data_IF_949044237459
#
_entry.id   IF_949044237459
#
_cell.length_a   1.000
_cell.length_b   1.000
_cell.length_c   1.000
_cell.angle_alpha   90.00
_cell.angle_beta   90.00
_cell.angle_gamma   90.00
#
_symmetry.space_group_name_H-M   'P 1'
#
loop_
_entity.id
_entity.type
_entity.pdbx_description
1 polymer ?
#
# COMPACT_ATOMS: atom_id res chain seq x y z
N UNK A 1 29.13 -1.03 7.92
CA UNK A 1 28.18 -2.35 8.01
C UNK A 1 27.44 -1.87 9.40
N UNK A 2 27.96 -1.31 10.50
CA UNK A 2 26.57 -1.39 11.57
C UNK A 2 25.81 -0.37 11.39
N UNK A 3 25.43 0.70 10.99
CA UNK A 3 24.43 1.46 9.98
C UNK A 3 23.54 0.99 8.71
N UNK A 4 23.63 0.25 8.22
CA UNK A 4 22.50 -0.76 7.63
C UNK A 4 22.08 -1.75 8.36
N UNK A 5 22.50 -2.27 9.33
CA UNK A 5 22.02 -3.06 10.09
C UNK A 5 21.02 -2.90 10.85
N UNK A 6 21.48 -1.49 11.32
CA UNK A 6 20.94 -0.29 12.77
C UNK A 6 19.53 -0.13 11.92
N UNK A 7 19.73 0.11 10.58
CA UNK A 7 18.33 1.36 9.52
C UNK A 7 18.03 0.30 8.53
N UNK A 8 17.99 -1.34 8.62
CA UNK A 8 17.44 -2.12 8.11
C UNK A 8 15.92 -1.59 6.98
N UNK A 9 15.34 -1.65 7.75
CA UNK A 9 14.27 -0.81 7.26
C UNK A 9 14.11 0.36 6.35
N UNK A 10 15.17 1.20 6.56
CA UNK A 10 15.21 2.62 5.46
C UNK A 10 15.47 2.16 4.43
N UNK A 11 16.11 0.67 3.70
CA UNK A 11 16.63 0.33 2.59
C UNK A 11 15.41 -0.81 2.53
N UNK A 12 14.70 -1.00 2.86
CA UNK A 12 13.63 -1.78 2.56
C UNK A 12 12.19 -1.14 1.74
N UNK A 13 12.42 -1.75 0.55
CA UNK A 13 11.36 -1.28 -0.52
C UNK A 13 9.97 -1.20 0.37
N UNK A 14 8.99 -0.18 0.44
CA UNK A 14 7.67 -0.46 0.43
C UNK A 14 7.19 -1.59 -0.72
N UNK A 15 6.07 -2.59 0.35
CA UNK A 15 5.37 -3.28 -0.58
C UNK A 15 4.09 -2.35 -0.96
N UNK A 16 3.85 -2.83 -2.54
CA UNK A 16 2.81 -2.04 -3.09
C UNK A 16 2.42 -3.08 -4.13
N UNK A 17 1.15 -3.08 -4.33
CA UNK A 17 0.30 -4.00 -5.09
C UNK A 17 -0.53 -3.13 -6.46
N UNK A 18 -0.76 -3.51 -7.39
CA UNK A 18 -2.13 -2.96 -7.89
C UNK A 18 -3.02 -3.73 -8.21
N UNK A 19 -4.01 -3.33 -7.41
CA UNK A 19 -5.29 -3.54 -7.08
C UNK A 19 -6.82 -2.98 -7.93
N UNK A 20 -7.40 -4.15 -8.10
CA UNK A 20 -8.89 -3.78 -8.53
C UNK A 20 -9.57 -4.36 -7.86
N UNK A 21 -11.04 -4.03 -7.57
CA UNK A 21 -12.00 -4.24 -6.74
C UNK A 21 -12.84 -4.24 -7.13
N UNK A 22 -14.23 -5.04 -6.91
CA UNK A 22 -15.83 -4.67 -6.88
C UNK A 22 -16.28 -5.04 -5.59
N UNK A 23 -17.03 -4.06 -5.32
CA UNK A 23 -17.84 -3.71 -3.55
C UNK A 23 -19.05 -3.82 -4.26
N UNK A 24 -20.14 -4.73 -3.51
CA UNK A 24 -21.45 -4.96 -3.70
C UNK A 24 -21.92 -4.50 -2.26
N UNK A 25 -22.53 -3.93 -2.02
CA UNK A 25 -23.66 -3.60 -0.94
C UNK A 25 -23.89 -4.38 -0.17
N UNK A 26 -23.59 -4.74 1.07
CA UNK A 26 -24.54 -5.89 1.63
C UNK A 26 -25.69 -4.46 2.18
N UNK A 27 -27.22 -5.06 2.23
CA UNK A 27 -27.99 -4.46 3.49
C UNK A 27 -28.12 -4.76 5.02
N UNK A 28 -27.54 -3.89 5.64
CA UNK A 28 -28.28 -4.27 7.23
C UNK A 28 -29.45 -5.16 7.48
N UNK A 29 -30.71 -4.73 6.38
CA UNK A 29 -32.11 -5.06 6.39
C UNK A 29 -31.91 -6.77 6.17
N UNK A 30 -32.38 -7.65 6.52
CA UNK A 30 -32.25 -9.29 6.46
C UNK A 30 -32.76 -9.81 5.06
N UNK A 31 -34.14 -8.79 4.56
CA UNK A 31 -34.72 -9.43 3.68
C UNK A 31 -34.24 -9.01 2.20
N UNK A 32 -33.03 -8.53 2.16
CA UNK A 32 -32.35 -8.19 0.80
C UNK A 32 -31.05 -9.27 0.92
N UNK A 33 -30.37 -9.45 2.00
CA UNK A 33 -29.21 -9.94 2.02
C UNK A 33 -28.75 -11.05 1.36
N UNK A 34 -29.65 -12.17 1.26
CA UNK A 34 -29.67 -13.52 0.45
C UNK A 34 -29.58 -13.04 -1.22
N UNK A 35 -29.94 -11.74 -1.64
CA UNK A 35 -30.14 -11.20 -2.87
C UNK A 35 -29.11 -10.52 -3.15
N UNK A 36 -28.31 -10.32 -2.34
CA UNK A 36 -27.01 -9.38 -2.83
C UNK A 36 -25.75 -10.28 -2.46
N UNK A 37 -25.77 -11.53 -1.75
CA UNK A 37 -25.12 -12.44 -1.77
C UNK A 37 -24.96 -13.26 -2.77
N UNK A 38 -26.54 -13.86 -3.39
CA UNK A 38 -26.56 -14.42 -4.78
C UNK A 38 -25.89 -13.19 -5.69
N UNK A 39 -26.02 -12.22 -5.88
CA UNK A 39 -25.41 -11.45 -6.89
C UNK A 39 -23.97 -11.06 -7.02
N UNK A 40 -23.11 -11.11 -5.81
CA UNK A 40 -21.87 -11.44 -5.57
C UNK A 40 -21.43 -12.86 -5.78
N UNK A 41 -21.84 -14.15 -6.12
CA UNK A 41 -21.52 -15.14 -6.34
C UNK A 41 -22.10 -14.73 -7.54
N UNK A 42 -23.18 -14.42 -8.56
CA UNK A 42 -22.88 -14.45 -9.70
C UNK A 42 -22.22 -13.65 -10.57
N UNK A 43 -21.48 -12.47 -9.49
CA UNK A 43 -20.34 -11.65 -10.51
C UNK A 43 -19.07 -12.54 -10.50
N UNK A 44 -19.00 -13.24 -9.35
CA UNK A 44 -17.41 -14.16 -9.32
C UNK A 44 -18.01 -14.96 -9.97
N UNK A 45 -19.12 -15.99 -10.56
CA UNK A 45 -19.27 -16.80 -11.55
C UNK A 45 -18.69 -16.20 -12.63
N UNK A 46 -19.30 -14.99 -13.29
CA UNK A 46 -18.74 -14.32 -14.38
C UNK A 46 -17.55 -14.23 -14.92
N UNK A 47 -16.67 -13.76 -13.64
CA UNK A 47 -15.50 -13.38 -13.56
C UNK A 47 -14.59 -14.79 -14.22
N UNK A 48 -15.08 -15.72 -13.06
CA UNK A 48 -14.25 -17.22 -13.52
C UNK A 48 -14.66 -17.81 -14.76
N UNK A 49 -15.69 -17.60 -15.36
CA UNK A 49 -15.52 -17.87 -16.71
C UNK A 49 -14.91 -16.88 -17.72
N UNK A 50 -14.04 -16.03 -17.19
CA UNK A 50 -13.54 -14.71 -17.92
C UNK A 50 -14.07 -13.78 -18.43
N UNK A 51 -15.30 -13.12 -17.85
CA UNK A 51 -15.00 -11.66 -17.82
C UNK A 51 -14.29 -10.81 -17.92
N UNK A 52 -14.65 -9.84 -18.61
CA UNK A 52 -13.72 -8.72 -18.27
C UNK A 52 -13.52 -8.37 -16.81
N UNK A 53 -12.53 -8.03 -16.24
CA UNK A 53 -12.66 -7.34 -14.64
C UNK A 53 -13.71 -5.69 -14.32
N UNK A 54 -12.97 -5.11 -15.40
CA UNK A 54 -13.16 -3.76 -15.69
C UNK A 54 -14.64 -3.85 -15.47
N UNK A 55 -15.31 -4.39 -17.02
CA UNK A 55 -16.50 -4.51 -17.36
C UNK A 55 -17.61 -4.43 -16.37
N UNK A 56 -17.08 -5.57 -15.69
CA UNK A 56 -18.08 -5.96 -14.33
C UNK A 56 -17.98 -5.74 -13.30
N UNK A 57 -17.10 -4.45 -13.05
CA UNK A 57 -17.00 -3.94 -11.87
C UNK A 57 -17.88 -2.52 -12.04
N UNK A 58 -17.78 -1.54 -13.65
CA UNK A 58 -18.15 -1.22 -14.20
C UNK A 58 -20.12 -1.23 -13.98
N UNK A 59 -20.38 -2.55 -13.87
CA UNK A 59 -21.43 -3.30 -14.07
C UNK A 59 -22.55 -2.96 -12.77
N UNK A 60 -21.40 -3.84 -11.74
CA UNK A 60 -21.93 -4.38 -11.13
C UNK A 60 -21.44 -3.78 -9.61
N UNK A 61 -20.11 -2.80 -9.51
CA UNK A 61 -19.53 -2.73 -7.97
C UNK A 61 -20.53 -1.03 -8.08
N UNK A 62 -20.78 -0.98 -6.40
CA UNK A 62 -20.75 0.50 -6.12
C UNK A 62 -19.93 1.33 -5.23
N UNK A 63 -18.60 0.51 -5.48
CA UNK A 63 -17.74 1.77 -4.92
C UNK A 63 -17.28 2.92 -5.78
N UNK A 64 -16.33 3.73 -5.18
CA UNK A 64 -15.81 5.27 -6.27
C UNK A 64 -15.04 4.85 -7.21
N UNK A 65 -14.73 3.41 -7.49
CA UNK A 65 -13.85 3.22 -8.47
C UNK A 65 -14.30 2.61 -9.50
N UNK A 66 -15.78 2.72 -9.43
CA UNK A 66 -16.59 1.35 -10.49
C UNK A 66 -16.77 2.40 -12.16
N UNK A 67 -16.26 3.57 -11.94
CA UNK A 67 -16.54 4.23 -13.29
C UNK A 67 -15.16 3.79 -13.79
N UNK A 68 -14.04 3.83 -13.14
CA UNK A 68 -12.46 3.11 -13.52
C UNK A 68 -12.32 1.46 -14.02
N UNK A 69 -13.45 0.94 -14.04
CA UNK A 69 -13.36 -0.41 -13.76
C UNK A 69 -12.80 -1.41 -12.49
N UNK A 70 -12.79 -0.33 -11.20
CA UNK A 70 -12.54 -1.12 -10.09
C UNK A 70 -11.32 -0.77 -9.49
N UNK A 71 -10.27 -0.11 -10.79
CA UNK A 71 -8.79 0.42 -10.26
C UNK A 71 -8.64 0.99 -9.13
N UNK A 72 -7.80 0.35 -7.91
CA UNK A 72 -7.21 1.60 -7.16
C UNK A 72 -5.74 2.08 -7.03
N UNK A 73 -5.39 1.48 -8.46
CA UNK A 73 -4.01 1.62 -8.52
C UNK A 73 -3.25 1.39 -7.97
N UNK A 74 -1.39 1.84 -7.08
CA UNK A 74 -0.66 0.96 -6.76
C UNK A 74 -0.94 1.17 -5.01
N UNK A 75 -1.22 0.06 -4.61
CA UNK A 75 -1.34 0.79 -2.99
C UNK A 75 -0.40 -0.15 -1.96
N UNK A 76 -0.45 0.63 -1.05
CA UNK A 76 0.69 0.34 -0.05
C UNK A 76 -0.24 -0.66 1.35
N UNK A 77 0.59 -1.30 2.10
CA UNK A 77 -0.06 -2.06 3.10
C UNK A 77 -0.49 -0.59 3.98
N UNK A 78 -1.39 -1.03 5.21
CA UNK A 78 -1.96 0.01 5.74
C UNK A 78 -3.17 0.69 5.13
N UNK A 79 -3.09 0.68 3.64
CA UNK A 79 -4.47 1.43 2.73
C UNK A 79 -5.75 1.09 3.06
N UNK A 80 -5.92 0.19 3.35
CA UNK A 80 -7.13 -1.03 2.91
C UNK A 80 -7.53 -1.23 4.42
N UNK A 81 -8.67 -1.32 4.69
CA UNK A 81 -9.15 -2.45 5.74
C UNK A 81 -8.64 -3.83 5.81
N UNK A 82 -8.13 -4.01 7.54
CA UNK A 82 -7.03 -5.36 7.29
C UNK A 82 -7.59 -6.34 6.66
N UNK A 83 -8.88 -6.96 6.69
CA UNK A 83 -9.15 -8.73 6.17
C UNK A 83 -8.90 -8.26 4.87
N UNK A 84 -9.46 -7.28 3.69
CA UNK A 84 -8.99 -6.93 2.63
C UNK A 84 -7.53 -6.77 2.54
N UNK A 85 -6.74 -6.18 3.04
CA UNK A 85 -5.40 -6.08 2.83
C UNK A 85 -4.46 -7.53 3.36
N UNK A 86 -5.23 -8.12 3.91
CA UNK A 86 -4.25 -9.67 3.96
C UNK A 86 -4.55 -10.61 2.85
N UNK A 87 -6.06 -10.58 2.43
CA UNK A 87 -6.18 -11.17 1.31
C UNK A 87 -5.77 -10.59 -0.17
N UNK A 88 -5.26 -9.21 -0.18
CA UNK A 88 -5.06 -8.68 -1.70
C UNK A 88 -3.33 -8.41 -1.27
N UNK A 89 -2.55 -8.96 -0.13
CA UNK A 89 -1.56 -8.99 -0.31
C UNK A 89 -0.91 -10.37 -0.35
N UNK A 90 -1.71 -11.65 0.07
CA UNK A 90 -0.99 -13.05 -0.06
C UNK A 90 -1.41 -13.32 -1.12
N UNK A 91 -2.81 -12.63 -1.85
CA UNK A 91 -2.99 -13.48 -3.48
C UNK A 91 -2.44 -13.79 -4.44
N UNK A 92 -2.06 -14.44 -4.99
CA UNK A 92 -0.86 -14.79 -6.13
C UNK A 92 -1.30 -13.07 -7.61
N UNK A 93 -0.52 -13.44 -8.48
CA UNK A 93 -0.66 -11.67 -9.28
C UNK A 93 -1.89 -12.53 -10.17
N UNK A 94 -2.74 -11.96 -11.08
CA UNK A 94 -3.21 -12.10 -12.04
C UNK A 94 -4.86 -12.94 -11.34
N UNK A 95 -4.54 -13.21 -10.00
CA UNK A 95 -5.79 -14.13 -9.20
C UNK A 95 -6.97 -13.08 -8.96
N UNK A 96 -8.29 -13.76 -9.24
CA UNK A 96 -8.82 -13.10 -8.41
C UNK A 96 -9.41 -13.96 -7.28
N UNK A 97 -10.07 -13.28 -6.17
CA UNK A 97 -10.49 -13.66 -4.76
C UNK A 97 -11.56 -14.35 -4.64
N UNK A 98 -12.13 -15.16 -3.87
CA UNK A 98 -13.55 -15.37 -3.29
C UNK A 98 -13.94 -14.08 -3.23
N UNK A 99 -15.43 -14.66 -2.71
CA UNK A 99 -16.02 -13.43 -1.86
C UNK A 99 -15.45 -12.85 -0.91
N UNK A 100 -15.51 -12.00 0.28
CA UNK A 100 -14.75 -11.41 1.32
C UNK A 100 -16.19 -10.58 1.89
N UNK A 101 -16.54 -11.05 2.62
CA UNK A 101 -17.56 -10.21 3.94
C UNK A 101 -16.77 -9.49 4.41
N UNK A 102 -17.30 -8.23 4.64
CA UNK A 102 -16.95 -7.18 5.02
C UNK A 102 -17.76 -6.25 5.87
N UNK A 103 -17.55 -5.57 6.60
CA UNK A 103 -18.57 -4.64 7.14
C UNK A 103 -19.89 -4.52 6.46
N UNK A 104 -20.47 -5.81 6.86
CA UNK A 104 -21.84 -5.79 5.44
C UNK A 104 -22.11 -5.58 3.73
N UNK A 105 -20.36 -5.37 3.69
CA UNK A 105 -20.41 -5.28 2.15
C UNK A 105 -19.86 -7.01 1.74
N UNK A 106 -19.83 -7.05 0.32
CA UNK A 106 -19.39 -7.62 -0.49
C UNK A 106 -18.33 -7.57 -1.43
N UNK A 107 -16.42 -8.03 -1.26
CA UNK A 107 -15.92 -7.22 -1.70
C UNK A 107 -15.09 -8.91 -2.84
N UNK A 108 -14.62 -8.30 -4.10
CA UNK A 108 -14.17 -9.21 -5.35
C UNK A 108 -12.88 -8.50 -5.29
N UNK A 109 -11.58 -9.34 -4.98
CA UNK A 109 -10.73 -8.65 -5.07
C UNK A 109 -9.83 -9.41 -6.68
N UNK A 110 -9.28 -8.41 -7.17
CA UNK A 110 -8.13 -8.83 -8.49
C UNK A 110 -6.53 -7.92 -8.22
N UNK A 111 -5.68 -8.90 -7.96
CA UNK A 111 -4.14 -8.43 -8.68
C UNK A 111 -3.66 -8.70 -9.39
N UNK A 112 -3.40 -6.84 -10.35
CA UNK A 112 -2.73 -7.09 -11.60
C UNK A 112 -1.18 -7.34 -11.51
N UNK A 113 -0.83 -6.92 -9.89
CA UNK A 113 0.68 -6.78 -10.22
C UNK A 113 1.11 -6.40 -8.57
N UNK A 114 2.66 -7.05 -8.37
CA UNK A 114 3.11 -6.82 -6.84
C UNK A 114 4.25 -5.80 -6.99
N UNK A 115 5.05 -5.38 -6.39
CA UNK A 115 6.44 -4.19 -6.11
C UNK A 115 6.63 -4.37 -5.23
N UNK A 116 7.86 -3.95 -5.23
CA UNK A 116 9.08 -4.07 -3.44
C UNK A 116 8.92 -5.07 -2.67
N UNK A 117 9.06 -4.72 -1.34
CA UNK A 117 9.13 -5.79 0.01
C UNK A 117 10.24 -6.48 0.04
N UNK A 118 11.37 -5.56 -0.66
CA UNK A 118 12.89 -5.97 -1.47
C UNK A 118 13.80 -5.18 -0.05
N UNK A 119 14.48 -5.77 0.65
CA UNK A 119 15.65 -5.08 0.94
C UNK A 119 16.21 -4.83 0.23
N UNK A 120 17.04 -3.56 0.12
CA UNK A 120 18.46 -3.89 -0.89
C UNK A 120 19.61 -4.05 0.29
N UNK A 121 20.40 -4.82 -1.27
CA UNK A 121 21.41 -5.94 -0.32
C UNK A 121 22.59 -4.36 0.50
N UNK A 122 23.56 -4.80 1.26
CA UNK A 122 24.46 -3.64 1.64
C UNK A 122 24.99 -3.52 0.55
N UNK A 123 25.65 -4.11 -0.32
CA UNK A 123 26.27 -3.78 -1.61
C UNK A 123 25.46 -2.16 -2.17
N UNK A 124 24.32 -2.49 -3.01
CA UNK A 124 23.39 -1.88 -3.12
C UNK A 124 23.23 -0.31 -2.31
N UNK A 125 23.00 -0.62 -0.67
CA UNK A 125 23.15 0.60 -0.18
C UNK A 125 24.56 1.02 0.31
N UNK A 126 25.29 0.49 0.03
CA UNK A 126 26.61 1.20 0.44
C UNK A 126 26.99 2.49 -0.08
N UNK A 127 26.23 3.33 -1.41
CA UNK A 127 26.68 4.26 -1.93
C UNK A 127 25.88 5.35 -0.90
N UNK A 128 24.78 5.00 -0.81
CA UNK A 128 23.63 5.86 -0.48
C UNK A 128 23.84 6.20 1.13
N UNK A 129 24.23 4.76 1.96
CA UNK A 129 24.97 4.87 3.53
C UNK A 129 26.40 6.27 3.59
N UNK A 130 26.80 5.89 2.42
CA UNK A 130 28.14 6.43 2.31
C UNK A 130 27.87 8.15 2.40
N UNK A 131 26.77 8.28 1.69
CA UNK A 131 26.75 9.69 1.17
C UNK A 131 25.60 10.48 2.20
N UNK A 132 25.22 9.81 2.94
CA UNK A 132 24.14 9.94 4.29
C UNK A 132 24.85 10.26 5.11
N UNK A 133 26.24 9.34 5.70
CA UNK A 133 27.15 9.42 6.60
C UNK A 133 27.86 10.67 6.78
N UNK A 134 28.43 11.13 5.58
CA UNK A 134 29.13 12.32 5.21
C UNK A 134 28.38 13.59 5.17
N UNK A 135 27.28 13.53 4.80
CA UNK A 135 26.08 15.00 5.24
C UNK A 135 26.36 14.98 6.24
N UNK A 136 26.14 13.72 7.34
CA UNK A 136 25.58 14.02 8.89
C UNK A 136 26.70 14.35 8.95
N UNK A 137 27.86 14.40 9.13
CA UNK A 137 29.38 14.05 9.83
C UNK A 137 29.86 15.65 9.01
N UNK A 138 29.66 16.58 7.69
CA UNK A 138 29.76 17.54 7.48
C UNK A 138 28.61 18.99 7.95
N UNK A 139 27.29 18.46 8.43
CA UNK A 139 26.46 19.18 9.34
C UNK A 139 26.49 19.47 10.94
N UNK A 140 27.50 18.30 11.36
CA UNK A 140 27.81 18.30 12.77
C UNK A 140 28.78 19.08 12.89
N UNK A 141 29.77 19.40 12.20
CA UNK A 141 30.79 20.12 11.73
C UNK A 141 30.37 21.46 12.19
N UNK A 142 29.83 21.72 10.91
CA UNK A 142 28.85 22.68 10.43
C UNK A 142 28.42 23.79 12.14
N UNK A 143 27.66 22.76 12.48
CA UNK A 143 26.80 23.11 13.95
C UNK A 143 28.14 23.78 14.59
N UNK A 144 28.83 22.71 15.37
CA UNK A 144 29.36 22.84 16.29
C UNK A 144 30.65 24.30 15.96
N UNK A 145 30.94 24.61 14.87
CA UNK A 145 31.45 25.97 14.24
C UNK A 145 31.03 26.82 14.76
N UNK A 146 29.29 27.08 14.11
CA UNK A 146 28.30 28.04 14.46
C UNK A 146 28.17 27.84 15.89
N UNK A 147 28.65 26.75 16.91
CA UNK A 147 28.09 26.81 18.22
C UNK A 147 29.17 27.94 18.63
N UNK A 148 30.11 27.33 18.02
CA UNK A 148 31.47 28.22 18.69
C UNK A 148 31.88 29.71 18.28
N UNK A 149 31.27 29.76 17.20
CA UNK A 149 31.53 31.08 16.85
C UNK A 149 30.22 32.17 18.02
N UNK A 150 28.75 31.24 18.00
CA UNK A 150 27.95 32.20 18.65
C UNK A 150 28.81 32.37 20.33
N UNK A 151 29.00 31.24 20.95
CA UNK A 151 29.69 31.35 22.09
C UNK A 151 31.14 32.46 21.88
N UNK A 152 31.79 32.69 21.09
CA UNK A 152 33.09 33.40 21.10
C UNK A 152 32.88 34.72 21.02
N UNK A 153 31.36 35.33 19.92
CA UNK A 153 30.81 36.64 19.69
C UNK A 153 29.74 36.77 21.00
N UNK A 154 30.81 37.22 21.88
CA UNK A 154 30.17 38.12 23.33
C UNK A 154 28.96 38.77 23.19
N UNK A 155 27.76 38.45 23.32
CA UNK A 155 26.25 39.18 23.17
C UNK A 155 26.40 40.14 24.41
N UNK A 156 26.99 41.08 24.09
CA UNK A 156 26.70 42.69 25.08
C UNK A 156 25.26 42.86 24.88
N UNK A 157 23.80 42.15 25.05
CA UNK A 157 22.76 42.83 25.06
C UNK A 157 22.82 44.34 25.92
N UNK A 158 22.88 45.32 25.32
CA UNK A 158 22.79 46.57 25.75
C UNK A 158 21.24 46.88 26.60
#
# INVERSE_FOLDING_TARGET
EDYYRKHRDEFTSKEQIKLRMIMIPGQKDTATAPAQKALAEEVLGKLAAGAAFDQTAQVYSEDSTRDNGGDWGLIERNTLAGPLEKIAFNMPVGRISNIIDYAGNYYILKVEDKQGGTTKSLAEARPDIEKKLLQEEAQQIQERWIASLREKAYIKTF
#
